data_IF_502309779472
#
_entry.id   IF_502309779472
#
_cell.length_a   1.000
_cell.length_b   1.000
_cell.length_c   1.000
_cell.angle_alpha   90.00
_cell.angle_beta   90.00
_cell.angle_gamma   90.00
#
_symmetry.space_group_name_H-M   'P 1'
#
loop_
_entity.id
_entity.type
_entity.pdbx_description
1 polymer ?
#
# COMPACT_ATOMS: atom_id res chain seq x y z
N UNK A 1 -0.53 -11.41 -3.05
CA UNK A 1 0.22 -10.17 -3.85
C UNK A 1 1.09 -9.52 -3.03
N UNK A 2 2.49 -9.21 -3.26
CA UNK A 2 3.03 -8.46 -2.40
C UNK A 2 3.27 -7.05 -3.74
N UNK A 3 3.38 -5.92 -2.70
CA UNK A 3 3.05 -4.32 -3.25
C UNK A 3 4.30 -3.85 -2.71
N UNK A 4 5.22 -3.50 -4.17
CA UNK A 4 6.47 -2.33 -3.07
C UNK A 4 6.59 -1.13 -3.74
N UNK A 5 5.74 -0.34 -3.16
CA UNK A 5 5.14 0.08 -3.38
C UNK A 5 6.45 1.68 -3.87
N UNK A 6 7.27 1.72 -3.01
CA UNK A 6 8.53 2.85 -3.04
C UNK A 6 9.30 2.70 -4.16
N UNK A 7 9.75 1.37 -4.48
CA UNK A 7 10.71 0.84 -5.57
C UNK A 7 9.79 1.01 -6.78
N UNK A 8 8.26 0.47 -6.94
CA UNK A 8 7.45 0.51 -8.19
C UNK A 8 7.69 2.19 -8.69
N UNK A 9 7.19 2.95 -7.66
CA UNK A 9 7.32 4.41 -7.95
C UNK A 9 9.20 4.78 -8.39
N UNK A 10 9.96 4.49 -7.91
CA UNK A 10 11.33 4.87 -7.78
C UNK A 10 11.91 3.98 -9.58
N UNK A 11 11.38 2.94 -9.88
CA UNK A 11 11.99 2.28 -10.96
C UNK A 11 11.00 2.79 -12.35
N UNK A 12 9.89 3.76 -12.00
CA UNK A 12 8.96 4.18 -13.04
C UNK A 12 7.75 3.05 -13.50
N UNK A 13 7.20 1.80 -12.81
CA UNK A 13 5.96 1.30 -12.89
C UNK A 13 4.81 2.21 -12.63
N UNK A 14 4.59 2.90 -12.12
CA UNK A 14 3.42 3.43 -11.91
C UNK A 14 3.58 3.84 -10.29
N UNK A 15 2.23 3.42 -10.19
CA UNK A 15 1.65 3.69 -8.81
C UNK A 15 0.85 2.50 -8.14
N UNK A 16 1.20 1.91 -7.25
CA UNK A 16 0.41 0.46 -6.98
C UNK A 16 -0.98 0.52 -6.32
N UNK A 17 -1.69 -0.12 -7.59
CA UNK A 17 -3.27 -0.31 -8.14
C UNK A 17 -3.64 -0.60 -6.67
N UNK A 18 -3.36 -0.07 -4.85
CA UNK A 18 -3.69 -0.80 -3.56
C UNK A 18 -5.84 -0.74 -3.58
N UNK A 19 -6.22 0.50 -3.93
CA UNK A 19 -7.59 0.50 -4.00
C UNK A 19 -8.50 -0.67 -4.66
N UNK A 20 -7.94 -0.95 -5.68
CA UNK A 20 -8.38 -1.62 -7.05
C UNK A 20 -8.21 -3.26 -6.31
N UNK A 21 -7.03 -3.34 -5.68
CA UNK A 21 -6.69 -4.94 -5.15
C UNK A 21 -7.21 -5.32 -3.88
N UNK A 22 -7.84 -4.43 -3.37
CA UNK A 22 -8.83 -3.95 -1.75
C UNK A 22 -10.12 -4.37 -2.31
N UNK A 23 -10.60 -3.58 -3.18
CA UNK A 23 -12.11 -3.69 -4.33
C UNK A 23 -12.02 -5.25 -4.11
N UNK A 24 -11.19 -5.71 -5.44
CA UNK A 24 -11.17 -7.00 -5.31
C UNK A 24 -11.15 -8.21 -4.54
N UNK A 25 -10.55 -7.91 -3.18
CA UNK A 25 -9.98 -8.47 -2.04
C UNK A 25 -9.82 -9.46 -2.11
N UNK A 26 -8.34 -8.81 -2.70
CA UNK A 26 -6.96 -9.54 -3.42
C UNK A 26 -6.08 -9.63 -1.87
N UNK A 27 -5.36 -10.26 -0.96
CA UNK A 27 -4.51 -10.51 0.10
C UNK A 27 -3.27 -9.91 -0.41
N UNK A 28 -3.36 -8.53 0.45
CA UNK A 28 -2.06 -7.91 -0.29
C UNK A 28 -1.17 -8.04 0.79
N UNK A 29 0.20 -8.11 1.03
CA UNK A 29 1.83 -7.66 1.67
C UNK A 29 2.68 -6.75 1.29
N UNK A 30 3.01 -6.42 1.53
CA UNK A 30 4.15 -5.27 1.32
C UNK A 30 5.71 -5.47 1.98
N UNK A 31 5.96 -5.11 0.72
CA UNK A 31 7.79 -5.47 0.63
C UNK A 31 8.13 -4.18 0.76
N UNK A 32 9.79 -4.13 0.57
CA UNK A 32 10.67 -3.26 0.69
C UNK A 32 11.49 -3.41 -0.48
N UNK A 33 11.56 -4.74 -1.57
CA UNK A 33 12.58 -4.79 -2.13
C UNK A 33 13.72 -5.21 -1.55
N UNK A 34 15.10 -4.56 -2.73
CA UNK A 34 16.43 -4.68 -2.20
C UNK A 34 16.89 -2.80 -1.98
N UNK A 35 17.46 -2.88 -0.92
CA UNK A 35 18.02 -1.83 -0.68
C UNK A 35 18.80 -0.88 -1.35
N UNK A 36 19.40 -1.37 -2.64
CA UNK A 36 20.16 -0.48 -3.96
C UNK A 36 18.88 0.49 -4.36
N UNK A 37 17.48 -0.46 -4.77
CA UNK A 37 16.51 0.49 -5.07
C UNK A 37 15.72 1.11 -3.87
N UNK A 38 15.03 0.55 -2.65
CA UNK A 38 14.69 0.99 -2.21
C UNK A 38 15.09 2.16 -1.03
N UNK A 39 16.70 2.32 -1.05
CA UNK A 39 17.19 3.30 -0.37
C UNK A 39 17.32 2.95 1.00
N UNK A 40 16.33 2.33 1.73
CA UNK A 40 16.08 1.91 3.49
C UNK A 40 15.44 1.23 3.85
N UNK A 41 15.57 0.54 4.85
CA UNK A 41 14.94 -0.89 4.91
C UNK A 41 13.94 -0.46 6.28
N UNK A 42 13.23 0.57 6.19
CA UNK A 42 12.17 0.72 7.62
C UNK A 42 10.82 0.25 6.85
N UNK A 43 10.09 -0.77 7.22
CA UNK A 43 8.74 -1.09 6.90
C UNK A 43 7.84 0.37 7.12
N UNK A 44 7.43 1.00 7.93
CA UNK A 44 6.92 1.91 8.63
C UNK A 44 6.72 2.96 7.54
N UNK A 45 7.86 3.57 6.61
CA UNK A 45 7.65 3.99 5.52
C UNK A 45 7.32 3.24 4.14
N UNK A 46 7.01 2.10 3.98
CA UNK A 46 6.29 1.22 3.10
C UNK A 46 4.86 1.31 3.26
N UNK A 47 4.53 1.14 4.78
CA UNK A 47 3.19 1.22 5.32
C UNK A 47 2.51 2.68 5.09
N UNK A 48 3.17 3.87 5.33
CA UNK A 48 2.88 5.02 5.31
C UNK A 48 2.53 5.31 3.45
N UNK A 49 3.84 4.97 2.99
CA UNK A 49 3.50 5.28 1.32
C UNK A 49 2.08 4.71 1.07
N UNK A 50 2.14 3.38 1.46
CA UNK A 50 0.77 2.45 0.69
C UNK A 50 -0.59 3.11 1.07
N UNK A 51 -0.44 3.70 2.39
CA UNK A 51 -1.41 4.16 2.57
C UNK A 51 -2.26 5.73 1.84
N UNK A 52 -0.82 6.52 1.93
CA UNK A 52 -1.12 7.70 1.00
C UNK A 52 -1.13 7.22 -0.28
N UNK A 53 -0.86 6.40 -1.15
CA UNK A 53 -1.47 6.00 -2.38
C UNK A 53 -2.69 5.76 -2.50
N UNK A 54 -3.11 4.66 -1.42
CA UNK A 54 -4.67 4.58 -1.29
C UNK A 54 -5.46 5.98 -1.40
N UNK A 55 -5.14 6.55 -0.48
CA UNK A 55 -5.88 7.78 -0.08
C UNK A 55 -5.83 8.67 -1.21
N UNK A 56 -4.89 9.02 -1.80
CA UNK A 56 -4.86 9.85 -3.25
C UNK A 56 -5.45 9.50 -3.70
N UNK A 57 -5.75 7.74 -4.19
CA UNK A 57 -6.36 7.47 -5.26
C UNK A 57 -7.85 7.57 -4.98
N UNK A 58 -8.28 7.69 -3.60
CA UNK A 58 -9.66 7.38 -3.12
C UNK A 58 -10.63 8.66 -3.80
N UNK A 59 -9.41 9.77 -3.69
CA UNK A 59 -9.83 11.63 -3.92
C UNK A 59 -10.96 11.60 -2.67
N UNK A 60 -10.59 11.29 -1.57
CA UNK A 60 -10.99 11.26 -0.55
C UNK A 60 -10.73 10.91 0.97
N UNK A 61 -9.52 11.99 1.23
CA UNK A 61 -8.26 11.88 2.65
C UNK A 61 -9.53 11.48 3.67
N UNK A 62 -10.57 11.47 3.82
CA UNK A 62 -10.83 10.94 5.46
C UNK A 62 -11.74 9.49 5.11
N UNK A 63 -11.69 9.39 4.00
CA UNK A 63 -12.58 7.93 4.09
C UNK A 63 -11.41 6.32 4.53
N UNK A 64 -10.38 6.82 4.50
CA UNK A 64 -8.84 6.19 5.30
C UNK A 64 -8.57 6.00 6.36
N UNK A 65 -9.01 5.83 7.72
CA UNK A 65 -8.90 5.43 8.69
C UNK A 65 -7.71 4.32 8.54
N UNK A 66 -6.34 4.99 9.12
CA UNK A 66 -4.69 3.90 9.15
C UNK A 66 -4.97 2.29 9.33
N UNK A 67 -6.39 2.58 10.36
CA UNK A 67 -6.44 1.12 10.87
C UNK A 67 -7.27 -0.08 9.81
N UNK A 68 -7.64 0.49 9.25
CA UNK A 68 -8.63 -0.37 8.21
C UNK A 68 -8.28 -0.57 6.90
N UNK A 69 -7.05 -0.26 6.29
CA UNK A 69 -6.28 -0.51 5.37
C UNK A 69 -5.69 -1.99 4.98
N UNK A 70 -5.12 -2.05 6.38
CA UNK A 70 -4.33 -3.25 6.88
C UNK A 70 -4.42 -4.62 7.32
N UNK A 71 -5.65 -4.33 8.65
CA UNK A 71 -6.17 -5.17 8.95
C UNK A 71 -7.64 -5.55 8.13
N UNK A 72 -7.73 -6.42 7.64
CA UNK A 72 -8.93 -6.95 6.69
C UNK A 72 -10.15 -7.10 7.60
N UNK A 73 -11.32 -6.56 6.92
CA UNK A 73 -12.55 -7.32 7.58
C UNK A 73 -12.53 -8.72 8.57
N UNK A 74 -12.04 -9.05 8.98
CA UNK A 74 -11.91 -10.46 9.92
C UNK A 74 -13.08 -10.14 11.15
N UNK A 75 -14.11 -10.28 10.65
CA UNK A 75 -15.60 -10.66 12.03
C UNK A 75 -16.38 -9.29 11.64
N UNK A 76 -17.23 -9.71 10.32
CA UNK A 76 -19.04 -8.99 10.75
C UNK A 76 -19.54 -10.11 10.10
N UNK A 77 -19.61 -11.13 10.40
CA UNK A 77 -21.07 -11.53 9.95
C UNK A 77 -21.68 -11.34 11.53
#
# INVERSE_FOLDING_TARGET
MCVTPLTEMRVGYGLAPVNALKQAKVPITLGIDTLVLSGNANPYMVMQTTLNLATGMSGDEQAQRSRRTFLGDAGRG
#
